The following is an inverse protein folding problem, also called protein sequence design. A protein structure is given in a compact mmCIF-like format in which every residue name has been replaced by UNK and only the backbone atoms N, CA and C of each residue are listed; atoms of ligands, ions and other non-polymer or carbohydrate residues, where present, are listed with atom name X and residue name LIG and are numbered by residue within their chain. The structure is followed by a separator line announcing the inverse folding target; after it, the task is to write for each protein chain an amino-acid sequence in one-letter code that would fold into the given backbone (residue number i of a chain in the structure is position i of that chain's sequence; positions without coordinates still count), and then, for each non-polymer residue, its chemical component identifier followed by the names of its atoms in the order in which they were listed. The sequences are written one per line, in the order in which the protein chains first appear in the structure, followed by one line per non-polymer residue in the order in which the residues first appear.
data_IF_677646477443
#
_entry.id   IF_677646477443
#
_cell.length_a   1.000
_cell.length_b   1.000
_cell.length_c   1.000
_cell.angle_alpha   90.00
_cell.angle_beta   90.00
_cell.angle_gamma   90.00
#
_symmetry.space_group_name_H-M   'P 1'
#
loop_
_entity.id
_entity.type
_entity.pdbx_description
1 polymer ?
#
# COMPACT_ATOMS: atom_id res chain seq x y z
N UNK A 1 8.82 5.07 14.91
CA UNK A 1 8.34 6.38 14.53
C UNK A 1 6.80 6.69 14.06
N UNK A 2 6.83 5.99 12.86
CA UNK A 2 5.50 5.74 11.96
C UNK A 2 3.88 5.36 12.76
N UNK A 3 4.46 4.35 13.31
CA UNK A 3 3.06 3.43 14.33
C UNK A 3 2.86 4.73 15.28
N UNK A 4 3.99 5.90 16.06
CA UNK A 4 3.60 6.34 16.88
C UNK A 4 3.35 7.85 16.27
N UNK A 5 3.50 7.88 15.01
CA UNK A 5 2.42 9.17 14.66
C UNK A 5 1.22 8.85 14.24
N UNK A 6 1.07 7.43 13.48
CA UNK A 6 -0.74 7.23 13.23
C UNK A 6 -1.35 7.03 14.92
N UNK A 7 -0.81 6.73 15.86
CA UNK A 7 -1.63 6.67 17.34
C UNK A 7 -1.52 7.83 17.77
N UNK A 8 -0.74 9.10 17.79
CA UNK A 8 -0.70 10.70 18.11
C UNK A 8 -2.40 11.19 17.27
N UNK A 9 -1.52 10.77 16.29
CA UNK A 9 -3.12 11.55 15.21
C UNK A 9 -4.37 10.98 15.68
N UNK A 10 -4.22 9.57 15.31
CA UNK A 10 -5.68 8.98 15.80
C UNK A 10 -6.22 9.63 16.98
N UNK A 11 -5.10 9.41 18.23
CA UNK A 11 -5.89 9.62 19.39
C UNK A 11 -6.24 11.35 19.65
N UNK A 12 -5.58 12.00 18.60
CA UNK A 12 -6.13 13.11 19.13
C UNK A 12 -7.56 13.75 17.99
N UNK A 13 -7.69 12.77 17.06
CA UNK A 13 -9.01 13.11 16.53
C UNK A 13 -10.10 12.28 16.97
N UNK A 14 -9.67 11.48 17.84
CA UNK A 14 -10.73 10.71 18.50
C UNK A 14 -11.25 9.60 17.33
N UNK A 15 -10.09 9.06 16.72
CA UNK A 15 -10.68 7.86 15.79
C UNK A 15 -9.86 6.22 16.24
N UNK A 16 -10.86 5.13 15.92
CA UNK A 16 -10.40 4.63 16.60
C UNK A 16 -9.49 3.62 15.69
N UNK A 17 -8.15 3.03 15.69
CA UNK A 17 -6.92 2.27 15.33
C UNK A 17 -7.50 0.94 15.32
N UNK A 18 -7.68 0.54 13.93
CA UNK A 18 -7.61 -1.52 13.93
C UNK A 18 -6.24 -1.48 13.10
N UNK A 19 -5.78 -2.40 13.39
CA UNK A 19 -4.90 -3.24 12.55
C UNK A 19 -4.91 -4.79 12.52
N UNK A 20 -4.66 -4.76 10.78
CA UNK A 20 -4.42 -6.09 10.07
C UNK A 20 -3.00 -6.59 10.56
N UNK A 21 -2.70 -7.70 10.92
CA UNK A 21 -1.46 -8.30 10.66
C UNK A 21 -1.14 -9.36 9.79
N UNK A 22 -0.53 -9.53 8.61
CA UNK A 22 -0.53 -10.38 7.89
C UNK A 22 0.71 -11.07 8.46
N UNK A 23 0.57 -12.29 8.84
CA UNK A 23 1.27 -13.42 8.80
C UNK A 23 2.81 -13.27 7.97
N UNK A 24 3.92 -13.07 8.71
CA UNK A 24 5.48 -12.63 8.24
C UNK A 24 5.86 -13.87 7.39
N UNK A 25 5.25 -15.20 7.49
CA UNK A 25 6.14 -16.54 6.50
C UNK A 25 5.51 -16.31 5.73
N UNK A 26 4.39 -16.01 5.49
CA UNK A 26 3.29 -16.19 4.27
C UNK A 26 3.63 -14.88 3.03
N UNK A 27 3.91 -13.81 3.94
CA UNK A 27 4.19 -12.54 2.88
C UNK A 27 5.70 -12.51 2.42
N UNK A 28 6.76 -13.10 3.44
CA UNK A 28 7.80 -13.42 3.04
C UNK A 28 8.08 -14.48 2.01
N UNK A 29 7.92 -15.51 2.07
CA UNK A 29 7.79 -16.81 0.87
C UNK A 29 7.13 -16.66 -0.40
N UNK A 30 5.90 -15.96 -0.20
CA UNK A 30 5.35 -14.81 -1.63
C UNK A 30 5.83 -13.93 -2.15
N UNK A 31 6.81 -13.47 -1.85
CA UNK A 31 7.87 -11.91 -2.29
C UNK A 31 9.51 -12.64 -2.81
N UNK A 32 9.72 -13.88 -2.12
CA UNK A 32 10.44 -14.91 -2.71
C UNK A 32 9.94 -15.59 -4.06
N UNK A 33 8.94 -15.97 -4.01
CA UNK A 33 8.23 -16.64 -5.29
C UNK A 33 8.14 -15.57 -6.36
N UNK A 34 8.04 -14.32 -6.46
CA UNK A 34 7.73 -13.17 -7.25
C UNK A 34 9.59 -13.03 -8.07
N UNK A 35 10.44 -13.13 -6.67
CA UNK A 35 11.64 -12.81 -7.01
C UNK A 35 12.19 -13.76 -7.70
N UNK A 36 11.51 -15.23 -7.42
CA UNK A 36 12.42 -16.33 -8.08
C UNK A 36 11.54 -16.38 -9.75
N UNK A 37 10.30 -15.59 -9.89
CA UNK A 37 9.59 -15.74 -10.84
C UNK A 37 10.23 -14.46 -11.93
N UNK A 38 11.16 -13.95 -11.43
CA UNK A 38 11.70 -12.49 -12.25
C UNK A 38 10.60 -11.61 -12.24
N UNK A 39 9.87 -11.43 -11.74
CA UNK A 39 8.52 -10.20 -11.21
C UNK A 39 9.40 -9.33 -10.68
N UNK A 40 8.70 -8.28 -11.39
CA UNK A 40 9.56 -6.53 -10.90
C UNK A 40 8.67 -6.01 -9.77
N UNK A 41 7.55 -5.94 -10.08
CA UNK A 41 6.80 -5.73 -9.40
C UNK A 41 6.14 -6.35 -7.92
N UNK A 42 7.31 -6.27 -7.05
CA UNK A 42 6.97 -7.28 -5.80
C UNK A 42 5.47 -6.15 -4.87
N UNK A 43 5.57 -4.91 -5.16
CA UNK A 43 4.63 -4.34 -3.36
C UNK A 43 3.20 -4.17 -4.30
N UNK A 44 3.03 -4.97 -5.51
CA UNK A 44 1.71 -5.28 -5.69
C UNK A 44 1.52 -6.42 -4.75
N UNK A 45 2.22 -7.83 -3.94
CA UNK A 45 1.83 -8.18 -2.94
C UNK A 45 1.35 -7.56 -1.79
N UNK A 46 1.86 -6.20 -1.41
CA UNK A 46 1.38 -5.42 -0.48
C UNK A 46 0.17 -4.71 -0.20
N UNK A 47 0.21 -3.89 -2.07
CA UNK A 47 -1.05 -3.59 -2.06
C UNK A 47 -2.26 -4.49 -2.56
N UNK A 48 -2.18 -5.46 -3.08
CA UNK A 48 -3.16 -6.66 -3.01
C UNK A 48 -3.65 -6.89 -1.89
N UNK A 49 -2.75 -7.19 -1.04
CA UNK A 49 -2.91 -7.57 0.82
C UNK A 49 -3.92 -6.36 2.08
N UNK A 50 -3.33 -5.12 1.48
CA UNK A 50 -4.01 -3.87 1.86
C UNK A 50 -5.49 -3.61 0.70
N UNK A 51 -5.54 -3.66 -0.20
CA UNK A 51 -7.12 -3.95 -1.24
C UNK A 51 -8.04 -4.71 -0.22
N UNK A 52 -7.03 -5.74 -0.66
CA UNK A 52 -8.24 -7.13 -0.10
C UNK A 52 -8.58 -7.04 1.38
N UNK A 53 -7.51 -6.83 2.17
CA UNK A 53 -7.85 -6.63 3.92
C UNK A 53 -8.94 -5.53 4.21
N UNK A 54 -8.90 -4.24 3.43
CA UNK A 54 -10.41 -3.24 3.47
C UNK A 54 -10.94 -3.89 3.27
N UNK A 55 -11.39 -4.57 1.91
CA UNK A 55 -12.58 -4.75 1.16
C UNK A 55 -13.28 -5.60 2.45
N UNK A 56 -12.79 -6.69 2.52
CA UNK A 56 -13.25 -8.01 3.60
C UNK A 56 -13.39 -6.85 5.61
N UNK A 57 -12.90 -6.27 5.55
CA UNK A 57 -13.42 -5.34 7.14
C UNK A 57 -14.52 -5.15 6.84
N UNK A 58 -14.08 -3.81 5.54
CA UNK A 58 -15.47 -2.92 5.21
C UNK A 58 -16.61 -3.96 5.25
N UNK A 59 -16.88 -4.71 4.31
CA UNK A 59 -17.87 -5.77 4.03
C UNK A 59 -18.46 -6.39 5.64
N UNK A 60 -17.52 -6.79 6.78
CA UNK A 60 -17.83 -7.49 7.93
C UNK A 60 -18.30 -5.99 8.90
N UNK A 61 -17.92 -5.09 8.92
CA UNK A 61 -18.45 -4.05 9.96
C UNK A 61 -19.77 -3.28 8.98
N UNK A 62 -20.01 -4.00 7.83
CA UNK A 62 -21.33 -2.82 7.49
C UNK A 62 -20.96 -1.06 7.00
N UNK A 63 -19.63 -1.33 6.88
CA UNK A 63 -19.19 0.00 5.96
C UNK A 63 -18.85 0.37 4.63
N UNK A 64 -19.46 0.97 4.18
CA UNK A 64 -19.83 1.04 2.44
C UNK A 64 -19.06 2.58 1.86
N UNK A 65 -18.10 3.12 2.60
CA UNK A 65 -17.24 4.17 2.51
C UNK A 65 -15.68 3.92 2.89
N UNK A 66 -15.26 4.31 1.97
CA UNK A 66 -13.49 3.61 2.88
C UNK A 66 -12.20 5.27 1.70
N UNK A 67 -11.89 5.50 2.79
CA UNK A 67 -11.73 6.72 2.44
C UNK A 67 -10.31 6.32 2.28
N UNK A 68 -9.36 6.87 1.56
CA UNK A 68 -7.88 6.40 0.93
C UNK A 68 -7.47 7.83 0.93
N UNK A 69 -5.84 8.00 0.95
CA UNK A 69 -4.88 9.35 0.49
C UNK A 69 -4.61 9.45 -0.79
N UNK A 70 -5.12 8.53 -1.76
CA UNK A 70 -5.09 8.78 -3.22
C UNK A 70 -5.22 10.21 -3.50
N UNK A 71 -3.45 10.56 -4.63
CA UNK A 71 -3.35 11.96 -5.04
C UNK A 71 -3.73 12.01 -6.48
N UNK A 72 -3.96 11.81 -7.43
CA UNK A 72 -4.55 12.11 -9.26
C UNK A 72 -2.64 12.68 -9.14
N UNK A 73 -2.63 13.71 -8.47
CA UNK A 73 -1.43 14.90 -8.79
C UNK A 73 -0.06 14.83 -8.61
N UNK A 74 0.34 13.29 -7.78
CA UNK A 74 1.35 12.95 -6.82
C UNK A 74 1.67 11.53 -7.62
N UNK A 75 0.97 10.83 -8.02
CA UNK A 75 0.61 9.23 -8.32
C UNK A 75 1.22 9.01 -9.64
N UNK A 76 1.66 10.30 -10.19
CA UNK A 76 1.60 10.05 -11.97
C UNK A 76 2.93 9.09 -12.29
N UNK A 77 4.15 8.86 -11.28
CA UNK A 77 4.59 7.58 -11.92
C UNK A 77 4.00 6.19 -12.14
N UNK A 78 3.69 6.18 -13.39
CA UNK A 78 3.35 4.55 -13.65
C UNK A 78 4.93 3.96 -14.50
N UNK A 79 4.66 2.90 -13.85
CA UNK A 79 5.74 1.76 -14.42
C UNK A 79 5.84 1.89 -15.91
N UNK A 80 7.22 1.66 -16.54
CA UNK A 80 7.40 1.55 -17.77
C UNK A 80 6.36 0.16 -18.66
N UNK A 81 5.50 0.01 -19.73
CA UNK A 81 4.12 -0.36 -19.94
C UNK A 81 4.99 -1.60 -19.96
N UNK A 82 4.51 -2.99 -19.65
CA UNK A 82 5.65 -3.94 -19.32
C UNK A 82 5.73 -5.03 -18.31
N UNK A 83 6.27 -3.67 -17.01
CA UNK A 83 6.69 -3.63 -16.12
C UNK A 83 6.04 -3.95 -15.10
N UNK A 84 4.78 -3.36 -15.28
CA UNK A 84 3.43 -3.79 -13.83
C UNK A 84 1.98 -4.40 -14.35
N UNK A 85 1.51 -5.50 -13.93
CA UNK A 85 0.81 -6.09 -13.82
C UNK A 85 -0.74 -5.52 -13.15
N UNK A 86 -1.77 -6.03 -13.70
CA UNK A 86 -2.91 -5.92 -12.74
C UNK A 86 -2.96 -6.24 -11.53
N UNK A 87 -2.94 -5.14 -10.27
CA UNK A 87 -2.77 -5.33 -8.85
C UNK A 87 -3.78 -5.93 -8.26
N UNK A 88 -4.98 -6.02 -8.87
CA UNK A 88 -6.32 -7.32 -8.48
C UNK A 88 -6.20 -8.28 -8.68
N UNK A 89 -5.03 -9.09 -9.44
CA UNK A 89 -5.01 -10.68 -10.19
C UNK A 89 -4.79 -10.96 -9.11
N UNK A 90 -5.57 -11.64 -8.22
CA UNK A 90 -4.93 -12.74 -7.41
C UNK A 90 -4.88 -13.98 -8.17
N UNK A 91 -5.21 -14.21 -9.19
CA UNK A 91 -4.48 -15.45 -9.51
C UNK A 91 -3.73 -15.64 -10.18
N UNK A 92 -3.10 -14.69 -10.94
CA UNK A 92 -1.60 -14.10 -11.12
C UNK A 92 -0.68 -14.57 -9.82
N UNK A 93 -1.09 -14.07 -8.90
CA UNK A 93 -0.38 -14.06 -6.95
C UNK A 93 0.09 -15.40 -6.84
N UNK A 94 -1.20 -16.40 -7.02
CA UNK A 94 -1.57 -17.63 -6.75
C UNK A 94 -0.85 -18.48 -7.34
N UNK A 95 -0.77 -18.54 -9.08
CA UNK A 95 0.08 -18.89 -10.01
C UNK A 95 1.65 -18.90 -9.81
N UNK A 96 1.97 -17.71 -9.83
CA UNK A 96 3.46 -17.64 -9.59
C UNK A 96 3.67 -18.06 -8.15
N UNK A 97 2.97 -18.18 -7.58
CA UNK A 97 3.35 -18.57 -5.78
C UNK A 97 2.99 -20.21 -5.43
N UNK A 98 1.90 -20.69 -6.69
CA UNK A 98 2.28 -22.27 -6.81
C UNK A 98 3.32 -22.74 -7.41
N UNK A 99 4.06 -22.03 -7.84
CA UNK A 99 4.93 -22.87 -8.62
C UNK A 99 6.89 -22.40 -8.00
N UNK A 100 6.51 -21.30 -7.34
CA UNK A 100 7.90 -20.44 -6.58
C UNK A 100 7.86 -20.80 -4.79
N UNK A 101 6.49 -20.67 -4.61
CA UNK A 101 6.28 -20.73 -3.11
C UNK A 101 6.67 -22.02 -2.21
N UNK A 102 7.13 -22.18 -1.24
CA UNK A 102 6.95 -23.08 -0.05
C UNK A 102 5.83 -23.33 1.19
N UNK A 103 5.08 -22.16 1.52
CA UNK A 103 4.97 -22.36 2.60
C UNK A 103 3.24 -21.56 2.10
N UNK A 104 1.87 -22.53 2.84
CA UNK A 104 0.81 -22.03 2.74
C UNK A 104 0.41 -21.16 2.79
N UNK A 105 -0.57 -20.54 1.64
CA UNK A 105 -1.18 -19.08 2.11
C UNK A 105 -2.90 -19.39 2.15
N UNK A 106 -2.65 -19.58 4.26
CA UNK A 106 -3.74 -19.58 4.96
C UNK A 106 -4.15 -18.05 5.18
N UNK A 107 -3.67 -17.13 5.86
CA UNK A 107 -3.90 -16.46 6.21
C UNK A 107 -3.89 -14.68 5.53
N UNK A 108 -2.88 -14.66 4.85
CA UNK A 108 -3.00 -13.84 2.77
C UNK A 108 -4.53 -13.27 2.90
N UNK A 109 -4.10 -11.92 2.38
CA UNK A 109 -5.93 -11.91 1.95
C UNK A 109 -6.56 -12.04 0.69
N UNK A 110 -7.75 -12.72 0.64
CA UNK A 110 -8.14 -12.79 -0.53
C UNK A 110 -9.04 -12.15 -1.59
N UNK A 111 -8.99 -11.65 -2.20
CA UNK A 111 -9.86 -10.72 -3.29
C UNK A 111 -10.10 -11.08 -4.28
N UNK A 112 -11.74 -12.30 -4.38
CA UNK A 112 -11.32 -12.99 -6.14
C UNK A 112 -12.12 -11.52 -6.79
N UNK A 113 -11.64 -12.05 -8.36
CA UNK A 113 -12.67 -11.06 -9.60
C UNK A 113 -13.86 -10.51 -8.83
N UNK A 114 -14.80 -11.59 -8.48
CA UNK A 114 -16.60 -12.09 -8.26
C UNK A 114 -16.67 -11.27 -6.63
N UNK A 115 -15.67 -11.50 -5.81
CA UNK A 115 -15.77 -10.78 -4.45
C UNK A 115 -15.46 -9.35 -5.03
N UNK A 116 -14.46 -8.79 -5.41
CA UNK A 116 -14.23 -7.36 -5.73
C UNK A 116 -15.82 -6.84 -6.41
N UNK A 117 -16.22 -7.73 -7.83
CA UNK A 117 -17.33 -6.88 -8.50
C UNK A 117 -18.11 -6.70 -7.36
N UNK A 118 -18.92 -8.11 -6.27
CA UNK A 118 -20.12 -8.14 -5.72
C UNK A 118 -19.71 -6.63 -4.94
N UNK A 119 -19.05 -6.74 -3.97
CA UNK A 119 -18.34 -5.45 -2.98
C UNK A 119 -18.68 -4.10 -3.45
N UNK A 120 -18.33 -4.00 -4.96
CA UNK A 120 -17.92 -2.54 -5.46
C UNK A 120 -19.59 -2.25 -6.34
N UNK A 121 -20.60 -3.20 -7.07
CA UNK A 121 -21.24 -3.50 -7.43
C UNK A 121 -23.27 -3.53 -6.83
N UNK A 122 -22.82 -4.62 -6.04
CA UNK A 122 -24.21 -4.90 -4.80
C UNK A 122 -24.09 -4.56 -3.43
N UNK A 123 -22.87 -4.67 -2.90
CA UNK A 123 -22.46 -3.91 -2.05
C UNK A 123 -22.69 -2.13 -1.65
N UNK A 124 -22.21 -1.92 -2.86
CA UNK A 124 -21.95 -0.34 -3.06
C UNK A 124 -20.51 0.43 -2.18
N UNK A 125 -19.80 -0.66 -1.94
CA UNK A 125 -18.64 -0.13 -1.61
C UNK A 125 -17.91 1.08 -2.20
N UNK A 126 -17.55 2.32 -1.69
CA UNK A 126 -17.15 3.15 -2.53
C UNK A 126 -15.85 3.81 -1.84
N UNK A 127 -14.71 4.08 -2.75
CA UNK A 127 -13.37 4.78 -2.34
C UNK A 127 -13.48 6.69 -2.92
N UNK A 128 -12.73 6.91 -1.47
CA UNK A 128 -13.35 8.11 -1.97
C UNK A 128 -12.12 8.57 -1.36
N UNK A 129 -10.91 9.14 -2.73
CA UNK A 129 -9.96 9.48 -2.51
C UNK A 129 -10.07 11.43 -1.80
N UNK A 130 -9.78 11.56 -0.70
CA UNK A 130 -10.54 12.27 -0.26
C UNK A 130 -9.05 13.81 -0.77
N UNK A 131 -8.00 13.66 -0.75
CA UNK A 131 -6.88 14.38 -1.25
C UNK A 131 -7.48 15.30 -2.97
N UNK A 132 -8.37 14.35 -3.59
CA UNK A 132 -8.09 15.00 -5.10
C UNK A 132 -9.65 15.91 -4.62
N UNK A 133 -10.50 16.10 -3.37
CA UNK A 133 -11.59 16.93 -3.34
C UNK A 133 -10.84 17.92 -2.28
N UNK A 134 -9.78 18.48 -1.94
CA UNK A 134 -9.14 19.65 -1.58
C UNK A 134 -7.71 20.05 -2.24
N UNK A 135 -7.51 21.29 -2.11
CA UNK A 135 -6.21 21.94 -3.00
C UNK A 135 -5.33 21.40 -1.88
N UNK A 136 -4.34 20.44 -2.63
CA UNK A 136 -3.39 19.28 -1.78
C UNK A 136 -2.05 20.64 -1.85
N UNK A 137 -1.44 21.04 -1.00
CA UNK A 137 0.14 21.64 -0.93
C UNK A 137 0.42 20.63 0.17
N UNK A 138 2.11 19.91 -0.33
CA UNK A 138 2.56 18.86 0.56
C UNK A 138 2.99 19.69 1.77
N UNK A 139 3.75 20.95 1.34
CA UNK A 139 4.45 21.39 2.03
C UNK A 139 3.54 22.71 3.46
N UNK A 140 2.38 22.43 2.68
CA UNK A 140 1.21 23.61 4.08
C UNK A 140 0.93 22.31 5.22
N UNK A 141 0.18 21.23 4.14
CA UNK A 141 -0.32 20.00 5.15
C UNK A 141 0.90 19.05 6.34
N UNK A 142 1.74 19.17 5.80
CA UNK A 142 3.21 18.62 6.70
C UNK A 142 3.20 19.78 8.24
N UNK A 143 3.33 21.03 7.75
CA UNK A 143 3.37 21.97 8.49
C UNK A 143 1.99 22.14 9.44
N UNK A 144 0.86 21.95 8.80
CA UNK A 144 -0.55 21.52 9.67
C UNK A 144 -0.07 20.39 10.76
N UNK A 145 -0.06 19.35 10.33
CA UNK A 145 0.49 17.78 10.71
C UNK A 145 1.28 18.13 12.11
N UNK A 146 2.42 18.58 11.63
CA UNK A 146 3.42 18.88 12.99
C UNK A 146 2.84 20.01 14.05
N UNK A 147 2.04 21.03 13.61
CA UNK A 147 1.85 22.08 14.30
C UNK A 147 0.48 21.29 15.15
N UNK A 148 -0.41 21.14 14.95
CA UNK A 148 -1.51 20.55 15.36
C UNK A 148 -1.85 19.19 16.02
N UNK A 149 -1.20 18.37 14.86
CA UNK A 149 -1.44 17.22 15.43
C UNK A 149 0.02 16.02 15.80
N UNK A 150 0.99 17.17 16.16
CA UNK A 150 2.17 16.45 17.26
C UNK A 150 2.86 15.18 16.08
N UNK A 151 2.72 15.26 14.72
CA UNK A 151 3.07 14.68 14.05
C UNK A 151 4.81 14.42 13.86
N UNK A 152 5.74 13.46 13.88
CA UNK A 152 7.21 13.67 13.39
C UNK A 152 7.53 13.69 12.24
N UNK A 153 8.40 14.61 11.55
CA UNK A 153 8.76 14.38 10.20
C UNK A 153 9.66 13.28 10.22
N UNK A 154 9.68 12.32 8.97
CA UNK A 154 9.98 11.09 9.19
C UNK A 154 11.23 11.34 7.48
N UNK A 155 10.59 12.67 6.79
CA UNK A 155 10.99 12.97 5.30
C UNK A 155 9.47 12.61 4.66
N UNK A 156 10.12 11.95 2.91
CA UNK A 156 9.38 12.08 1.90
C UNK A 156 8.07 11.22 1.48
N UNK A 157 7.81 9.73 1.36
CA UNK A 157 7.45 8.91 0.21
C UNK A 157 6.92 7.49 0.57
N UNK A 158 8.75 6.56 0.98
CA UNK A 158 8.01 5.46 0.72
C UNK A 158 9.31 4.28 1.32
N UNK A 159 9.41 5.03 2.93
CA UNK A 159 9.99 3.98 3.80
C UNK A 159 9.32 4.42 5.30
N UNK A 160 8.32 3.49 5.67
CA UNK A 160 8.44 3.09 7.19
C UNK A 160 8.67 2.16 7.30
N UNK A 161 8.99 1.27 6.86
CA UNK A 161 9.86 -0.47 6.40
C UNK A 161 11.22 -0.28 5.52
N UNK A 162 12.77 -0.59 6.41
CA UNK A 162 13.09 -1.07 5.80
C UNK A 162 13.43 -1.68 4.46
N UNK A 163 12.32 -2.75 4.10
CA UNK A 163 12.08 -3.36 3.10
C UNK A 163 12.03 -2.50 1.88
N UNK A 164 10.61 -1.12 2.13
CA UNK A 164 10.36 -0.35 0.86
C UNK A 164 10.85 0.38 0.59
N UNK A 165 12.30 0.74 1.58
CA UNK A 165 14.18 1.67 1.18
C UNK A 165 13.98 0.64 0.87
N UNK A 166 14.75 -0.48 0.49
CA UNK A 166 15.84 -1.65 -0.21
C UNK A 166 14.95 -1.41 -1.86
N UNK A 167 13.72 -1.98 -1.67
CA UNK A 167 12.73 -1.61 -2.42
C UNK A 167 12.52 -0.49 -3.44
N UNK A 168 12.73 0.63 -3.29
CA UNK A 168 12.62 1.74 -3.79
C UNK A 168 13.63 2.40 -4.55
N UNK A 169 14.80 2.36 -3.31
CA UNK A 169 15.82 2.62 -3.30
C UNK A 169 16.43 2.23 -4.47
N UNK A 170 16.81 0.19 -4.52
CA UNK A 170 17.08 -0.63 -5.40
C UNK A 170 16.81 -0.18 -6.82
N UNK A 171 15.17 -0.75 -7.17
CA UNK A 171 14.60 -0.62 -8.29
C UNK A 171 14.56 0.54 -8.72
N UNK A 172 14.26 1.81 -8.24
CA UNK A 172 14.08 2.84 -8.61
C UNK A 172 15.58 3.65 -8.96
N UNK A 173 16.58 3.72 -8.06
CA UNK A 173 17.71 3.38 -8.66
C UNK A 173 18.30 2.64 -9.72
N UNK A 174 17.96 1.40 -9.96
CA UNK A 174 18.32 0.57 -11.37
C UNK A 174 17.82 1.29 -12.55
N UNK A 175 16.45 1.84 -12.49
CA UNK A 175 15.65 2.68 -13.20
C UNK A 175 16.60 4.20 -13.34
N UNK A 176 16.99 4.84 -12.41
CA UNK A 176 17.75 5.92 -12.54
C UNK A 176 19.11 5.81 -12.85
N UNK A 177 19.93 4.73 -12.19
CA UNK A 177 21.30 4.74 -12.87
C UNK A 177 21.85 4.16 -14.07
N UNK A 178 21.06 3.52 -14.71
CA UNK A 178 20.45 3.14 -16.26
C UNK A 178 20.01 4.81 -17.36
N UNK A 179 20.06 5.77 -16.61
CA UNK A 179 19.14 7.29 -17.06
C UNK A 179 20.49 8.36 -16.61
N UNK A 180 20.88 8.35 -15.41
CA UNK A 180 21.80 9.00 -14.64
C UNK A 180 22.18 9.04 -13.13
N UNK A 181 23.31 9.34 -13.19
CA UNK A 181 24.42 8.95 -11.90
C UNK A 181 23.75 9.66 -10.42
N UNK A 182 24.08 9.06 -9.06
CA UNK A 182 23.60 9.81 -7.98
C UNK A 182 22.42 9.57 -6.73
N UNK A 183 22.43 8.88 -5.86
CA UNK A 183 21.78 9.28 -4.83
C UNK A 183 20.05 9.24 -4.31
N UNK A 184 20.13 7.86 -3.14
CA UNK A 184 19.34 8.21 -2.21
C UNK A 184 17.85 8.42 -2.13
N UNK A 185 16.66 8.24 -2.11
CA UNK A 185 16.34 7.81 -0.69
C UNK A 185 14.32 7.49 -0.78
N UNK A 186 13.73 7.72 0.07
CA UNK A 186 12.66 7.25 0.33
C UNK A 186 11.50 7.30 1.53
N UNK A 187 10.90 7.38 2.47
CA UNK A 187 9.62 7.84 3.45
C UNK A 187 7.87 7.18 3.83
N UNK A 188 7.35 6.19 4.28
CA UNK A 188 5.94 5.61 3.63
C UNK A 188 4.99 6.13 4.64
N UNK A 189 3.86 4.82 4.35
CA UNK A 189 2.39 5.36 4.84
C UNK A 189 1.45 3.94 5.77
N UNK A 190 0.20 4.81 5.99
CA UNK A 190 -0.84 4.22 7.31
C UNK A 190 -2.04 4.96 6.51
N UNK A 191 -3.17 4.26 7.08
CA UNK A 191 -4.79 3.87 6.70
C UNK A 191 -5.38 4.64 8.06
N UNK A 192 -6.71 5.21 7.82
CA UNK A 192 -7.79 5.83 9.15
C UNK A 192 -9.14 5.72 8.28
N UNK A 193 -9.69 5.55 9.16
CA UNK A 193 -10.99 5.03 9.64
C UNK A 193 -12.29 6.60 9.18
#
# INVERSE_FOLDING_TARGET
MAVTNINTTLQKLGIDLFTYVVNWEEIMDLQLAFLKASVVDIELINDFAIFAALHNEAQKRGVKYVLNGMNIETEGERLPKGWAHEKFDQLNIHSIHSKFGKVKLRTYPKLSYFKRYYLTVIYKLKWLPILNYVSYNKAEVKNLMIKELGWRDYGGKHFESIFTRFYQVIFSQINFILINGNSTCQFSFALVK
#
